data_IF_136824504559
#
_entry.id   IF_136824504559
#
_cell.length_a   1.000
_cell.length_b   1.000
_cell.length_c   1.000
_cell.angle_alpha   90.00
_cell.angle_beta   90.00
_cell.angle_gamma   90.00
#
_symmetry.space_group_name_H-M   'P 1'
#
loop_
_entity.id
_entity.type
_entity.pdbx_description
1 polymer ?
#
# COMPACT_ATOMS: atom_id res chain seq x y z
N UNK A 1 28.93 -4.57 22.50
CA UNK A 1 28.14 -4.16 21.57
C UNK A 1 27.93 -4.79 20.58
N UNK A 2 27.11 -5.66 20.14
CA UNK A 2 26.63 -5.81 18.80
C UNK A 2 25.92 -5.18 18.40
N UNK A 3 26.43 -4.17 17.43
CA UNK A 3 25.06 -3.87 16.24
C UNK A 3 24.81 -4.83 15.29
N UNK A 4 23.74 -5.56 15.64
CA UNK A 4 22.42 -6.24 14.97
C UNK A 4 22.05 -5.43 13.60
N UNK A 5 22.83 -4.90 12.61
CA UNK A 5 22.51 -4.19 11.56
C UNK A 5 21.49 -4.81 11.22
N UNK A 6 19.91 -4.76 11.27
CA UNK A 6 19.42 -5.32 10.98
C UNK A 6 19.37 -5.65 8.89
N UNK A 7 19.70 -6.54 8.25
CA UNK A 7 19.95 -6.57 7.33
C UNK A 7 18.76 -6.52 6.56
N UNK A 8 18.41 -5.41 5.94
CA UNK A 8 17.65 -5.08 4.71
C UNK A 8 16.83 -6.77 4.19
N UNK A 9 15.78 -7.28 4.50
CA UNK A 9 15.66 -8.17 3.79
C UNK A 9 14.92 -7.73 2.37
N UNK A 10 15.17 -8.30 1.25
CA UNK A 10 14.71 -7.55 -0.19
C UNK A 10 12.97 -7.66 -0.20
N UNK A 11 12.03 -6.90 -0.25
CA UNK A 11 10.86 -7.24 -0.34
C UNK A 11 10.45 -8.14 -0.81
N UNK A 12 9.80 -8.98 -0.65
CA UNK A 12 9.33 -10.41 -0.42
C UNK A 12 8.42 -10.40 -2.38
N UNK A 13 7.97 -9.23 -2.78
CA UNK A 13 7.05 -8.28 -3.99
C UNK A 13 8.77 -8.10 -5.04
N UNK A 14 9.79 -7.93 -4.76
CA UNK A 14 10.34 -7.56 -6.06
C UNK A 14 10.64 -8.84 -6.68
N UNK A 15 10.43 -10.17 -6.29
CA UNK A 15 10.59 -11.24 -7.33
C UNK A 15 9.57 -11.41 -8.04
N UNK A 16 7.92 -10.84 -7.75
CA UNK A 16 7.10 -10.77 -8.30
C UNK A 16 7.13 -10.17 -10.24
N UNK A 17 8.18 -11.04 -10.67
CA UNK A 17 7.46 -10.53 -12.03
C UNK A 17 6.03 -10.37 -12.29
N UNK A 18 5.45 -9.23 -12.59
CA UNK A 18 4.07 -9.05 -12.74
C UNK A 18 3.29 -8.07 -12.48
N UNK A 19 1.85 -7.77 -12.35
CA UNK A 19 0.58 -6.76 -11.94
C UNK A 19 1.30 -6.29 -10.43
N UNK A 20 1.86 -7.03 -9.94
CA UNK A 20 1.50 -6.99 -8.48
C UNK A 20 3.15 -6.84 -7.51
N UNK A 21 3.97 -6.30 -8.67
CA UNK A 21 5.36 -5.97 -7.68
C UNK A 21 5.38 -4.59 -7.20
N UNK A 22 6.29 -4.17 -5.93
CA UNK A 22 6.08 -3.28 -6.07
C UNK A 22 7.12 -2.04 -6.72
N UNK A 23 6.45 -1.00 -7.39
CA UNK A 23 7.20 -0.33 -8.17
C UNK A 23 7.16 1.01 -7.90
N UNK A 24 8.43 1.11 -7.14
CA UNK A 24 9.02 2.55 -6.39
C UNK A 24 8.35 3.99 -6.68
N UNK A 25 8.32 3.99 -7.77
CA UNK A 25 7.39 5.39 -8.96
C UNK A 25 6.70 5.59 -8.77
N UNK A 26 5.70 4.29 -9.01
CA UNK A 26 3.96 4.46 -8.50
C UNK A 26 3.86 4.31 -7.31
N UNK A 27 4.41 3.66 -6.25
CA UNK A 27 3.79 4.02 -4.76
C UNK A 27 4.16 5.71 -4.66
N UNK A 28 5.27 6.66 -5.05
CA UNK A 28 5.72 7.67 -4.61
C UNK A 28 4.48 8.61 -5.36
N UNK A 29 4.05 8.26 -6.93
CA UNK A 29 2.94 8.69 -7.40
C UNK A 29 1.85 8.92 -7.14
N UNK A 30 1.48 8.00 -6.32
CA UNK A 30 0.41 7.38 -5.01
C UNK A 30 0.68 8.12 -3.62
N UNK A 31 1.64 8.38 -3.48
CA UNK A 31 1.46 8.76 -2.05
C UNK A 31 1.52 10.62 -2.10
N UNK A 32 1.95 11.04 -3.26
CA UNK A 32 1.75 12.55 -3.68
C UNK A 32 0.61 12.93 -3.69
N UNK A 33 -0.56 12.08 -3.97
CA UNK A 33 -1.87 12.41 -4.24
C UNK A 33 -2.46 12.14 -2.99
N UNK A 34 -3.39 13.42 -2.74
CA UNK A 34 -3.90 13.95 -1.48
C UNK A 34 -5.09 12.63 -0.96
N UNK A 35 -5.86 12.31 -2.10
CA UNK A 35 -6.82 11.39 -1.85
C UNK A 35 -6.80 9.87 -1.45
N UNK A 36 -5.35 9.48 -2.14
CA UNK A 36 -4.67 8.68 -2.33
C UNK A 36 -4.01 8.08 -0.65
N UNK A 37 -3.73 9.26 -0.22
CA UNK A 37 -3.08 9.17 1.38
C UNK A 37 -4.01 9.60 2.22
N UNK A 38 -5.26 9.79 1.90
CA UNK A 38 -6.16 9.96 2.71
C UNK A 38 -7.04 8.63 2.92
N UNK A 39 -7.35 7.99 2.07
CA UNK A 39 -7.41 6.48 1.70
C UNK A 39 -6.61 5.39 2.64
N UNK A 40 -5.23 5.60 2.37
CA UNK A 40 -4.19 4.81 2.81
C UNK A 40 -4.23 4.85 4.58
N UNK A 41 -4.56 6.27 4.70
CA UNK A 41 -4.84 6.94 6.29
C UNK A 41 -5.80 5.99 6.69
N UNK A 42 -6.68 6.04 6.08
CA UNK A 42 -8.48 5.71 6.72
C UNK A 42 -8.25 4.02 6.83
N UNK A 43 -7.77 3.09 6.00
CA UNK A 43 -7.95 1.69 6.26
C UNK A 43 -6.69 0.95 7.11
N UNK A 44 -6.80 1.40 8.24
CA UNK A 44 -6.21 0.82 9.20
C UNK A 44 -6.71 -0.64 9.57
N UNK A 45 -8.16 -0.09 9.93
CA UNK A 45 -9.07 -1.41 9.71
C UNK A 45 -9.77 -1.56 8.58
N UNK A 46 -10.16 -3.23 7.97
CA UNK A 46 -11.04 -3.45 7.00
C UNK A 46 -12.08 -2.67 6.85
N UNK A 47 -12.23 -1.75 5.53
CA UNK A 47 -12.96 -0.98 5.15
C UNK A 47 -13.68 -1.32 3.74
N UNK A 48 -14.99 -1.45 3.35
CA UNK A 48 -15.33 -1.33 1.77
C UNK A 48 -15.15 0.16 1.40
N UNK A 49 -15.12 0.26 -0.08
CA UNK A 49 -14.81 1.06 -1.02
C UNK A 49 -16.04 2.06 -0.49
N UNK A 50 -16.97 1.49 -0.52
CA UNK A 50 -17.89 2.79 0.12
C UNK A 50 -18.34 3.35 1.66
N UNK A 51 -17.31 2.82 2.56
CA UNK A 51 -17.49 3.38 3.86
C UNK A 51 -16.11 4.53 3.43
N UNK A 52 -14.89 4.21 2.64
CA UNK A 52 -14.04 4.92 2.34
C UNK A 52 -14.61 6.16 1.88
N UNK A 53 -15.32 6.13 0.63
CA UNK A 53 -16.11 7.57 0.09
C UNK A 53 -17.08 7.73 0.93
N UNK A 54 -17.36 7.53 1.64
CA UNK A 54 -18.37 8.11 2.69
C UNK A 54 -17.52 8.86 3.77
N UNK A 55 -16.82 7.95 4.76
CA UNK A 55 -15.29 8.68 5.89
C UNK A 55 -14.66 9.74 5.19
N UNK A 56 -14.55 10.15 4.14
CA UNK A 56 -13.61 10.89 3.00
C UNK A 56 -14.35 11.99 2.36
N UNK A 57 -15.88 11.97 2.20
CA UNK A 57 -16.44 12.32 1.45
C UNK A 57 -15.95 12.41 0.16
N UNK A 58 -15.27 11.07 -0.43
CA UNK A 58 -14.93 11.29 -1.60
C UNK A 58 -16.20 10.47 -2.68
N UNK A 59 -16.23 11.13 -4.45
CA UNK A 59 -16.94 10.35 -4.55
C UNK A 59 -16.79 8.91 -5.22
N UNK A 60 -17.87 8.02 -5.23
CA UNK A 60 -17.65 6.56 -4.59
C UNK A 60 -16.72 6.02 -6.34
N UNK A 61 -16.63 6.77 -7.83
CA UNK A 61 -15.97 6.33 -8.29
C UNK A 61 -14.12 6.66 -8.19
N UNK A 62 -14.36 7.64 -7.11
CA UNK A 62 -12.91 8.56 -6.80
C UNK A 62 -12.19 7.25 -5.70
N UNK A 63 -13.10 7.29 -4.99
CA UNK A 63 -12.63 6.06 -3.78
C UNK A 63 -12.28 4.86 -4.49
N UNK A 64 -13.08 4.17 -5.11
CA UNK A 64 -12.70 3.05 -6.28
C UNK A 64 -11.18 2.96 -6.73
N UNK A 65 -11.34 3.87 -7.25
CA UNK A 65 -10.22 4.27 -8.54
C UNK A 65 -8.53 4.21 -7.32
N UNK A 66 -8.29 5.04 -6.23
CA UNK A 66 -7.37 4.78 -5.82
C UNK A 66 -7.54 3.76 -4.48
N UNK A 67 -8.02 2.84 -3.73
CA UNK A 67 -8.21 1.77 -3.63
C UNK A 67 -7.67 1.16 -4.73
N UNK A 68 -8.07 0.69 -5.74
CA UNK A 68 -7.54 -0.23 -6.45
C UNK A 68 -6.00 0.17 -7.08
N UNK A 69 -5.92 1.33 -7.05
CA UNK A 69 -4.26 1.84 -7.34
C UNK A 69 -3.40 1.28 -6.02
N UNK A 70 -4.08 2.00 -5.08
CA UNK A 70 -2.92 1.25 -3.93
C UNK A 70 -3.06 0.23 -3.73
N UNK A 71 -4.21 -0.61 -3.78
CA UNK A 71 -4.13 -2.34 -4.10
C UNK A 71 -3.09 -2.92 -4.89
N UNK A 72 -2.76 -2.53 -6.03
CA UNK A 72 -2.62 -2.99 -7.07
C UNK A 72 -0.72 -2.49 -6.48
N UNK A 73 -0.91 -1.32 -5.79
CA UNK A 73 0.96 -1.38 -5.67
C UNK A 73 1.13 -1.96 -4.36
N UNK A 74 0.56 -2.70 -3.70
CA UNK A 74 0.48 -3.51 -2.91
C UNK A 74 0.64 -2.57 -1.24
N UNK A 75 0.33 -1.20 -1.52
CA UNK A 75 0.09 -0.77 -0.30
C UNK A 75 -1.28 -1.19 0.84
N UNK A 76 -2.50 -1.54 -0.47
CA UNK A 76 -3.58 -2.09 0.42
C UNK A 76 -3.83 -3.82 0.38
N UNK A 77 -4.56 -4.77 0.94
CA UNK A 77 -4.61 -5.76 0.96
C UNK A 77 -5.83 -6.21 1.04
N UNK A 78 -6.76 -6.93 -0.34
CA UNK A 78 -7.98 -7.09 -0.31
C UNK A 78 -8.35 -8.46 0.56
N UNK A 79 -9.18 -8.29 1.69
CA UNK A 79 -9.37 -9.68 2.58
C UNK A 79 -10.08 -10.65 1.97
N UNK A 80 -11.13 -10.83 0.91
CA UNK A 80 -12.16 -11.34 0.74
C UNK A 80 -12.20 -11.37 -0.86
N UNK A 81 -10.68 -11.98 -1.65
CA UNK A 81 -10.59 -11.49 -2.91
C UNK A 81 -11.50 -12.74 -3.76
N UNK A 82 -12.64 -13.74 -2.77
CA UNK A 82 -13.70 -14.37 -4.13
C UNK A 82 -14.96 -14.49 -3.50
N UNK A 83 -15.77 -13.17 -3.24
CA UNK A 83 -16.96 -12.96 -3.05
C UNK A 83 -17.64 -13.79 -3.79
N UNK A 84 -18.08 -14.75 -4.35
CA UNK A 84 -19.18 -15.13 -5.35
C UNK A 84 -20.54 -14.54 -5.25
N UNK A 85 -20.41 -14.10 -4.05
CA UNK A 85 -22.13 -13.80 -3.13
C UNK A 85 -22.34 -12.04 -3.35
N UNK A 86 -21.50 -11.42 -4.22
CA UNK A 86 -21.69 -10.12 -4.36
C UNK A 86 -21.39 -8.72 -2.84
N UNK A 87 -20.80 -9.86 -2.08
CA UNK A 87 -20.52 -8.81 -0.99
C UNK A 87 -19.25 -7.76 -1.35
N UNK A 88 -19.36 -6.87 -1.11
CA UNK A 88 -18.19 -5.44 -1.35
C UNK A 88 -16.64 -6.31 -0.58
N UNK A 89 -15.70 -5.92 -1.71
CA UNK A 89 -14.83 -6.71 -0.68
C UNK A 89 -13.98 -5.36 0.43
N UNK A 90 -13.67 -5.77 0.99
CA UNK A 90 -12.97 -5.34 2.48
C UNK A 90 -11.96 -5.47 2.15
N UNK A 91 -11.16 -4.01 2.26
CA UNK A 91 -9.62 -3.51 1.99
C UNK A 91 -8.96 -2.89 3.13
N UNK A 92 -7.91 -3.20 3.61
CA UNK A 92 -7.41 -3.22 4.89
C UNK A 92 -5.77 -3.26 4.34
N UNK A 93 -4.97 -1.34 4.86
CA UNK A 93 -3.31 -1.20 4.92
C UNK A 93 -2.74 -2.90 5.03
N UNK A 94 -1.70 -2.96 4.33
CA UNK A 94 -0.70 -4.06 3.98
C UNK A 94 0.44 -3.77 4.45
N UNK A 95 0.73 -2.12 4.96
CA UNK A 95 2.35 -1.50 5.21
C UNK A 95 2.00 -0.58 6.26
N UNK A 96 2.57 -1.05 7.49
CA UNK A 96 2.22 0.11 8.49
C UNK A 96 3.10 1.11 8.54
N UNK A 97 4.20 1.68 7.60
CA UNK A 97 4.94 2.31 7.74
C UNK A 97 5.33 2.67 5.85
N UNK A 98 5.41 3.79 5.13
CA UNK A 98 6.07 4.10 3.90
C UNK A 98 6.65 5.00 3.91
N UNK A 99 8.25 4.83 4.22
CA UNK A 99 9.18 6.12 4.11
C UNK A 99 9.85 6.12 2.63
N UNK A 100 9.86 7.91 1.87
CA UNK A 100 10.34 7.84 0.86
C UNK A 100 11.44 8.85 0.89
N UNK A 101 13.02 8.01 1.01
CA UNK A 101 14.12 9.26 1.30
C UNK A 101 14.72 9.38 -0.16
N UNK A 102 14.59 10.87 -1.00
CA UNK A 102 15.40 11.27 -1.71
C UNK A 102 16.74 11.45 -1.70
N UNK A 103 17.86 10.32 -1.72
CA UNK A 103 19.20 10.08 -1.78
C UNK A 103 19.47 9.45 -3.59
N UNK A 104 21.10 9.20 -3.47
CA UNK A 104 21.16 8.94 -4.71
C UNK A 104 21.93 7.39 -4.33
N UNK A 105 21.43 6.20 -4.42
CA UNK A 105 19.77 6.10 -5.35
C UNK A 105 18.41 6.45 -4.55
N UNK A 106 17.64 6.59 -5.08
CA UNK A 106 16.12 6.90 -4.18
C UNK A 106 15.88 5.71 -3.50
N UNK A 107 15.37 5.41 -2.16
CA UNK A 107 15.16 4.76 -1.54
C UNK A 107 13.92 4.51 -1.00
N UNK A 108 13.10 3.58 -1.04
CA UNK A 108 11.93 3.07 -0.76
C UNK A 108 11.68 2.21 0.35
N UNK A 109 11.21 2.70 1.73
CA UNK A 109 11.43 1.48 3.13
C UNK A 109 10.15 1.34 3.14
N UNK A 110 9.60 0.31 3.55
CA UNK A 110 8.33 -0.45 3.52
C UNK A 110 8.20 -1.25 5.11
N UNK A 111 7.30 -0.66 6.16
CA UNK A 111 7.50 -1.84 6.90
C UNK A 111 5.88 -2.56 7.36
N UNK A 112 5.76 -3.76 7.40
CA UNK A 112 5.05 -4.84 7.27
C UNK A 112 4.99 -5.61 8.48
N UNK A 113 3.83 -5.37 9.73
CA UNK A 113 4.35 -6.27 10.74
C UNK A 113 5.35 -5.79 11.54
N UNK A 114 6.07 -4.40 11.55
CA UNK A 114 7.26 -4.29 12.46
C UNK A 114 8.25 -5.11 11.36
N UNK A 115 8.48 -5.35 10.15
CA UNK A 115 9.51 -5.56 9.30
C UNK A 115 9.77 -4.68 8.31
N UNK A 116 10.94 -4.06 8.34
CA UNK A 116 11.29 -3.55 7.47
C UNK A 116 11.68 -4.33 6.12
N UNK A 117 11.36 -3.30 4.78
CA UNK A 117 11.09 -3.79 3.51
C UNK A 117 11.89 -3.19 2.42
N UNK A 118 12.74 -3.50 1.63
CA UNK A 118 13.48 -2.77 0.84
C UNK A 118 12.87 -2.89 -0.56
N UNK A 119 12.21 -1.84 -1.11
CA UNK A 119 12.90 -1.79 -2.84
C UNK A 119 13.75 -0.96 -3.13
N UNK A 120 14.84 -1.08 -3.91
CA UNK A 120 15.45 -0.19 -4.74
C UNK A 120 14.70 -0.32 -6.51
N UNK A 121 15.05 1.02 -6.41
CA UNK A 121 14.08 0.91 -8.56
C UNK A 121 15.01 0.36 -9.58
#
# INVERSE_FOLDING_TARGET
MGDTVDQPSRCPRIDRDGELGCDPYRIMDLLSDDDARAVFLYVEEPATVSDISEALDLPQSTAYRKVEELHEAGLLSQLNERSRTGTPGHYVRAMDHVSVTYDEPLRIECTCNGRLLYCEP
#
